data_IF_820470836175
#
_entry.id   IF_820470836175
#
_cell.length_a   1.000
_cell.length_b   1.000
_cell.length_c   1.000
_cell.angle_alpha   90.00
_cell.angle_beta   90.00
_cell.angle_gamma   90.00
#
_symmetry.space_group_name_H-M   'P 1'
#
loop_
_entity.id
_entity.type
_entity.pdbx_description
1 polymer ?
#
# COMPACT_ATOMS: atom_id res chain seq x y z
N UNK A 1 -12.52 -3.95 11.29
CA UNK A 1 -12.08 -4.09 10.04
C UNK A 1 -12.14 -6.15 10.62
N UNK A 2 -12.83 -7.22 10.04
CA UNK A 2 -12.56 -8.34 10.48
C UNK A 2 -11.52 -8.81 9.30
N UNK A 3 -10.25 -9.82 10.01
CA UNK A 3 -9.32 -10.10 9.19
C UNK A 3 -9.39 -11.54 9.42
N UNK A 4 -10.01 -12.29 8.26
CA UNK A 4 -10.25 -13.16 7.87
C UNK A 4 -8.87 -14.18 7.86
N UNK A 5 -7.87 -14.46 8.95
CA UNK A 5 -6.86 -15.21 8.48
C UNK A 5 -7.55 -16.99 8.12
N UNK A 6 -7.74 -17.26 7.17
CA UNK A 6 -8.13 -18.67 6.63
C UNK A 6 -6.70 -19.01 7.16
N UNK A 7 -6.72 -19.81 8.35
CA UNK A 7 -6.28 -21.50 9.10
C UNK A 7 -6.74 -22.38 7.97
N UNK A 8 -5.97 -22.69 6.77
CA UNK A 8 -6.62 -23.86 6.17
C UNK A 8 -6.47 -24.97 6.94
N UNK A 9 -7.59 -25.56 7.12
CA UNK A 9 -7.90 -27.16 7.48
C UNK A 9 -7.80 -28.11 6.42
N UNK A 10 -6.65 -28.89 6.74
CA UNK A 10 -6.33 -30.25 6.33
C UNK A 10 -7.60 -31.14 5.85
N UNK A 11 -8.17 -31.28 4.68
CA UNK A 11 -9.15 -32.45 4.21
C UNK A 11 -8.34 -33.19 2.95
N UNK A 12 -7.63 -34.41 3.07
CA UNK A 12 -6.85 -35.07 2.69
C UNK A 12 -8.61 -36.08 1.82
N UNK A 13 -8.56 -35.56 0.81
CA UNK A 13 -9.61 -36.07 -0.09
C UNK A 13 -9.07 -36.62 -1.33
N UNK A 14 -8.43 -37.85 -1.29
CA UNK A 14 -7.65 -38.81 -3.06
C UNK A 14 -9.17 -39.07 -3.76
N UNK A 15 -9.15 -38.93 -4.87
CA UNK A 15 -10.22 -39.22 -5.87
C UNK A 15 -9.22 -39.42 -7.33
N UNK A 16 -8.94 -40.62 -7.56
CA UNK A 16 -8.22 -40.68 -8.45
C UNK A 16 -9.90 -40.91 -9.72
N UNK A 17 -9.81 -39.63 -10.78
CA UNK A 17 -10.52 -39.35 -11.44
C UNK A 17 -9.86 -39.24 -13.22
N UNK A 18 -10.06 -39.88 -14.54
CA UNK A 18 -10.35 -39.42 -15.58
C UNK A 18 -8.66 -38.64 -16.24
N UNK A 19 -8.42 -38.83 -16.83
CA UNK A 19 -7.28 -38.15 -18.05
C UNK A 19 -7.98 -37.69 -18.60
N UNK A 20 -8.53 -36.16 -18.73
CA UNK A 20 -8.09 -35.00 -19.28
C UNK A 20 -7.12 -34.81 -19.93
N UNK A 21 -6.90 -34.05 -21.49
CA UNK A 21 -5.76 -33.98 -22.16
C UNK A 21 -5.20 -32.50 -21.53
N UNK A 22 -4.81 -32.46 -20.36
CA UNK A 22 -4.42 -31.10 -19.92
C UNK A 22 -3.19 -30.83 -20.10
N UNK A 23 -3.00 -29.92 -21.01
CA UNK A 23 -1.99 -28.89 -21.90
C UNK A 23 -1.00 -27.89 -20.85
N UNK A 24 0.21 -28.87 -20.68
CA UNK A 24 1.10 -28.18 -19.51
C UNK A 24 1.98 -27.78 -20.08
N UNK A 25 2.53 -26.44 -20.02
CA UNK A 25 3.04 -25.28 -20.29
C UNK A 25 3.98 -24.36 -19.38
N UNK A 26 5.32 -24.34 -19.68
CA UNK A 26 6.20 -24.01 -18.90
C UNK A 26 5.92 -22.36 -19.70
N UNK A 27 6.10 -21.18 -18.78
CA UNK A 27 6.29 -19.78 -19.22
C UNK A 27 7.77 -19.50 -18.63
N UNK A 28 8.35 -19.52 -19.97
CA UNK A 28 9.64 -18.40 -19.85
C UNK A 28 9.15 -16.88 -20.11
N UNK A 29 10.22 -16.46 -18.93
CA UNK A 29 9.86 -14.69 -18.39
C UNK A 29 10.87 -14.12 -19.76
N UNK A 30 9.99 -13.28 -20.35
CA UNK A 30 10.04 -12.39 -21.53
C UNK A 30 9.50 -13.16 -23.19
N UNK A 31 9.02 -14.46 -22.98
CA UNK A 31 8.56 -15.26 -23.74
C UNK A 31 7.10 -14.95 -24.31
N UNK A 32 6.89 -14.96 -25.78
CA UNK A 32 6.32 -14.64 -26.41
C UNK A 32 4.48 -15.04 -25.89
N UNK A 33 4.63 -16.43 -24.96
CA UNK A 33 3.84 -16.51 -24.11
C UNK A 33 3.05 -15.99 -23.46
N UNK A 34 4.52 -15.46 -22.47
CA UNK A 34 4.13 -14.80 -21.37
C UNK A 34 3.64 -13.66 -21.77
N UNK A 35 4.04 -12.68 -22.96
CA UNK A 35 2.94 -11.80 -23.71
C UNK A 35 1.45 -11.78 -24.02
N UNK A 36 1.59 -12.83 -24.31
CA UNK A 36 0.00 -13.78 -24.81
C UNK A 36 -0.91 -13.94 -23.51
N UNK A 37 -0.29 -14.43 -22.42
CA UNK A 37 -0.91 -14.49 -21.03
C UNK A 37 -1.54 -13.06 -20.39
N UNK A 38 -0.65 -11.85 -20.61
CA UNK A 38 -0.94 -10.81 -19.97
C UNK A 38 -1.21 -10.57 -18.86
N UNK A 39 -0.56 -11.63 -18.20
CA UNK A 39 -0.24 -11.02 -16.57
C UNK A 39 1.02 -10.40 -16.85
N UNK A 40 0.93 -9.86 -15.16
CA UNK A 40 1.58 -9.23 -14.55
C UNK A 40 2.02 -9.76 -12.92
N UNK A 41 3.15 -10.62 -13.04
CA UNK A 41 3.96 -10.72 -11.55
C UNK A 41 4.91 -10.12 -10.52
N UNK A 42 4.70 -9.90 -9.79
CA UNK A 42 5.75 -9.19 -9.49
C UNK A 42 6.14 -9.67 -7.49
N UNK A 43 7.68 -9.22 -7.48
CA UNK A 43 8.15 -9.98 -6.30
C UNK A 43 8.42 -8.98 -5.34
N UNK A 44 8.08 -8.57 -4.23
CA UNK A 44 8.95 -7.69 -2.97
C UNK A 44 9.08 -8.05 -1.91
N UNK A 45 10.32 -7.55 -1.36
CA UNK A 45 10.27 -7.67 0.42
C UNK A 45 9.21 -7.10 0.87
N UNK A 46 9.34 -8.14 1.88
CA UNK A 46 7.60 -7.58 2.73
C UNK A 46 8.25 -6.71 4.06
N UNK A 47 9.20 -6.42 4.02
CA UNK A 47 9.59 -5.02 4.98
C UNK A 47 9.53 -4.20 4.08
N UNK A 48 9.20 -3.77 2.99
CA UNK A 48 8.99 -2.67 1.90
C UNK A 48 7.41 -2.05 1.80
N UNK A 49 7.01 -3.07 1.87
CA UNK A 49 5.48 -3.47 1.68
C UNK A 49 4.94 -3.05 3.07
N UNK A 50 5.40 -3.82 4.40
CA UNK A 50 4.36 -3.79 5.32
C UNK A 50 4.89 -1.99 5.94
N UNK A 51 6.06 -1.45 5.58
CA UNK A 51 6.28 0.45 5.61
C UNK A 51 5.39 0.91 4.73
N UNK A 52 5.00 0.65 3.97
CA UNK A 52 3.78 1.33 3.28
C UNK A 52 2.63 1.53 3.27
N UNK A 53 2.10 0.44 3.84
CA UNK A 53 0.51 0.37 4.42
C UNK A 53 0.03 0.62 5.87
N UNK A 54 0.98 0.97 6.31
CA UNK A 54 0.59 1.54 8.07
C UNK A 54 -0.34 2.72 7.98
N UNK A 55 -1.52 2.54 7.81
CA UNK A 55 -2.97 3.20 8.30
C UNK A 55 -2.76 2.39 9.98
N UNK A 56 -2.63 1.27 9.78
CA UNK A 56 -2.52 0.46 11.03
C UNK A 56 -2.01 -0.57 10.85
N UNK A 57 -1.01 -0.93 12.20
CA UNK A 57 -0.38 -2.17 11.98
C UNK A 57 0.51 -1.89 12.77
N UNK A 58 1.10 -2.65 14.10
CA UNK A 58 2.05 -2.90 15.23
C UNK A 58 2.96 -3.76 14.11
N UNK A 59 4.74 -3.56 14.20
CA UNK A 59 5.03 -4.29 14.05
C UNK A 59 5.37 -5.57 14.60
N UNK A 60 5.11 -6.38 14.43
CA UNK A 60 5.31 -8.04 15.67
C UNK A 60 6.80 -8.39 14.58
N UNK A 61 7.98 -7.74 15.42
CA UNK A 61 9.31 -8.91 14.93
C UNK A 61 8.80 -10.29 14.55
N UNK A 62 8.49 -11.25 14.08
CA UNK A 62 8.10 -12.14 13.92
C UNK A 62 8.52 -12.75 12.52
N UNK A 63 8.45 -14.18 12.03
CA UNK A 63 9.31 -15.26 11.89
C UNK A 63 9.81 -15.21 10.09
N UNK A 64 10.84 -15.46 9.76
CA UNK A 64 11.97 -15.97 9.03
C UNK A 64 11.49 -14.48 7.55
N UNK A 65 12.56 -14.00 6.87
CA UNK A 65 12.38 -13.01 5.63
C UNK A 65 11.63 -13.81 4.56
N UNK A 66 10.29 -13.03 4.21
CA UNK A 66 9.18 -13.09 3.44
C UNK A 66 9.25 -11.94 2.54
N UNK A 67 8.86 -12.36 0.88
CA UNK A 67 8.84 -11.62 0.20
C UNK A 67 6.93 -11.81 -0.02
N UNK A 68 6.51 -10.79 -0.61
CA UNK A 68 5.49 -10.36 -0.82
C UNK A 68 5.36 -10.62 -2.42
N UNK A 69 4.41 -11.24 -2.96
CA UNK A 69 4.19 -11.82 -4.61
C UNK A 69 2.55 -11.64 -4.42
N UNK A 70 2.65 -10.51 -5.82
CA UNK A 70 1.56 -10.05 -6.51
C UNK A 70 1.14 -10.63 -7.99
N UNK A 71 0.29 -11.04 -8.09
CA UNK A 71 -0.61 -11.73 -9.27
C UNK A 71 -1.46 -10.83 -9.88
N UNK A 72 -1.43 -10.19 -10.92
CA UNK A 72 -2.31 -9.64 -11.55
C UNK A 72 -2.90 -10.19 -12.83
N UNK A 73 -3.74 -10.36 -13.51
CA UNK A 73 -4.39 -10.68 -14.51
C UNK A 73 -5.52 -10.25 -15.42
N UNK A 74 -5.56 -10.00 -16.43
CA UNK A 74 -7.45 -9.99 -17.32
C UNK A 74 -7.48 -11.22 -17.97
N UNK A 75 -8.33 -11.98 -16.96
CA UNK A 75 -9.12 -13.03 -17.52
C UNK A 75 -9.70 -12.86 -18.84
N UNK A 76 -8.99 -12.99 -19.97
CA UNK A 76 -9.20 -12.52 -21.73
C UNK A 76 -8.32 -13.52 -22.18
N UNK A 77 -8.35 -13.69 -23.17
CA UNK A 77 -7.44 -14.23 -24.51
C UNK A 77 -6.82 -15.76 -24.37
N UNK A 78 -6.10 -16.21 -23.57
CA UNK A 78 -5.28 -17.31 -23.05
C UNK A 78 -5.96 -18.14 -21.67
N UNK A 79 -6.37 -16.61 -20.67
CA UNK A 79 -6.64 -16.66 -19.79
C UNK A 79 -8.01 -16.56 -19.66
N UNK A 80 -9.09 -16.88 -20.81
CA UNK A 80 -10.49 -16.93 -20.71
C UNK A 80 -10.55 -18.13 -19.81
N UNK A 81 -11.73 -17.92 -19.75
CA UNK A 81 -11.90 -18.94 -18.33
C UNK A 81 -11.15 -19.58 -17.51
N UNK A 82 -10.06 -18.30 -16.56
CA UNK A 82 -9.63 -18.81 -15.85
C UNK A 82 -10.37 -19.45 -13.96
N UNK A 83 -10.07 -20.60 -13.86
CA UNK A 83 -10.66 -21.19 -12.54
C UNK A 83 -10.01 -21.81 -11.49
N UNK A 84 -8.38 -21.45 -11.45
CA UNK A 84 -7.83 -21.79 -10.32
C UNK A 84 -6.51 -21.06 -10.53
N UNK A 85 -5.56 -20.61 -9.35
CA UNK A 85 -4.67 -20.91 -9.58
C UNK A 85 -3.80 -21.39 -8.09
N UNK A 86 -2.83 -21.92 -7.92
CA UNK A 86 -2.17 -22.64 -7.12
C UNK A 86 -0.76 -22.24 -7.23
N UNK A 87 -0.25 -22.23 -5.69
CA UNK A 87 0.89 -22.37 -6.22
C UNK A 87 1.63 -23.35 -4.85
N UNK A 88 2.45 -24.24 -5.79
CA UNK A 88 3.54 -25.08 -5.12
C UNK A 88 5.10 -24.65 -4.42
N UNK A 89 4.79 -25.34 -3.29
CA UNK A 89 6.27 -24.65 -2.43
C UNK A 89 6.67 -26.22 -2.66
N UNK A 90 8.12 -26.21 -3.02
CA UNK A 90 9.12 -27.34 -2.84
C UNK A 90 10.01 -27.18 -1.34
N UNK A 91 10.04 -27.71 -0.58
CA UNK A 91 10.57 -27.44 0.85
C UNK A 91 12.45 -27.97 0.35
N UNK A 92 13.32 -27.43 1.67
CA UNK A 92 14.42 -28.03 1.17
C UNK A 92 14.79 -29.35 1.44
N UNK A 93 13.82 -30.76 1.79
CA UNK A 93 13.88 -31.53 1.84
C UNK A 93 12.92 -32.78 1.05
N UNK A 94 12.58 -31.47 -0.08
CA UNK A 94 12.17 -32.13 -1.07
C UNK A 94 9.96 -32.66 -1.07
N UNK A 95 9.62 -32.18 0.32
CA UNK A 95 8.38 -32.05 0.25
C UNK A 95 7.40 -30.89 -0.47
N UNK A 96 6.68 -31.25 -0.98
CA UNK A 96 5.60 -31.12 -2.21
C UNK A 96 4.31 -30.19 -1.15
N UNK A 97 4.24 -28.67 -1.24
CA UNK A 97 3.03 -28.04 -0.81
C UNK A 97 2.35 -27.45 -1.58
N UNK A 98 0.91 -27.85 -1.68
CA UNK A 98 0.07 -27.26 -3.08
C UNK A 98 -0.48 -26.48 -2.02
N UNK A 99 -0.86 -24.65 -2.23
CA UNK A 99 -1.74 -23.74 -1.34
C UNK A 99 -2.41 -23.28 -2.66
N UNK A 100 -3.71 -23.26 -2.16
CA UNK A 100 -4.59 -22.83 -3.55
C UNK A 100 -5.14 -21.95 -3.14
N UNK A 101 -4.57 -20.62 -4.18
CA UNK A 101 -4.75 -19.37 -3.99
C UNK A 101 -6.19 -18.68 -4.11
N UNK A 102 -6.73 -18.13 -2.97
CA UNK A 102 -8.40 -17.50 -3.57
C UNK A 102 -8.16 -16.69 -4.65
N UNK A 103 -8.63 -17.11 -5.76
CA UNK A 103 -9.41 -16.27 -6.82
C UNK A 103 -10.55 -15.50 -6.01
N UNK A 104 -10.64 -14.15 -5.96
CA UNK A 104 -11.63 -13.42 -5.29
C UNK A 104 -12.19 -13.06 -6.27
N UNK A 105 -13.66 -13.97 -6.03
CA UNK A 105 -15.06 -13.55 -7.02
C UNK A 105 -15.96 -12.99 -6.21
N UNK A 106 -16.53 -11.75 -6.18
CA UNK A 106 -17.80 -11.06 -6.22
C UNK A 106 -17.75 -9.44 -5.99
N UNK A 107 -17.54 -8.86 -7.30
CA UNK A 107 -18.41 -7.03 -7.45
C UNK A 107 -16.74 -6.71 -8.16
N UNK A 108 -16.71 -7.39 -9.57
CA UNK A 108 -16.08 -6.29 -10.35
C UNK A 108 -16.11 -6.57 -11.57
N UNK A 109 -16.80 -5.61 -12.47
CA UNK A 109 -17.63 -5.79 -13.84
C UNK A 109 -16.35 -6.03 -14.95
N UNK A 110 -15.56 -6.41 -14.03
CA UNK A 110 -14.27 -6.50 -14.78
C UNK A 110 -13.21 -7.78 -14.94
N UNK A 111 -12.97 -7.94 -15.94
CA UNK A 111 -12.71 -9.76 -15.66
C UNK A 111 -11.14 -9.93 -15.23
N UNK A 112 -10.67 -8.93 -13.88
CA UNK A 112 -9.42 -9.17 -13.24
C UNK A 112 -9.36 -9.67 -12.31
N UNK A 113 -7.86 -10.57 -12.14
CA UNK A 113 -8.08 -11.69 -10.83
C UNK A 113 -6.22 -10.49 -10.39
N UNK A 114 -6.57 -10.16 -9.37
CA UNK A 114 -5.44 -9.71 -8.18
C UNK A 114 -5.51 -10.37 -6.93
N UNK A 115 -4.35 -11.80 -6.64
CA UNK A 115 -4.23 -12.16 -6.07
C UNK A 115 -2.49 -11.36 -4.95
N UNK A 116 -2.69 -11.49 -3.81
CA UNK A 116 -1.47 -11.27 -3.03
C UNK A 116 -1.00 -12.18 -1.84
N UNK A 117 -0.01 -13.09 -1.83
CA UNK A 117 0.48 -13.66 -1.03
C UNK A 117 2.14 -13.55 -0.65
N UNK A 118 2.33 -14.22 0.47
CA UNK A 118 3.39 -13.85 1.07
C UNK A 118 4.42 -15.23 0.89
N UNK A 119 5.28 -15.39 0.68
CA UNK A 119 6.51 -16.63 0.34
C UNK A 119 7.36 -16.39 1.26
N UNK A 120 8.50 -17.01 1.79
CA UNK A 120 9.46 -17.04 2.66
C UNK A 120 11.05 -17.30 1.31
N UNK A 121 11.93 -16.32 1.80
CA UNK A 121 12.67 -16.25 0.84
C UNK A 121 13.52 -17.24 0.65
N UNK A 122 13.81 -18.77 0.86
CA UNK A 122 14.33 -19.45 1.05
C UNK A 122 13.93 -20.02 0.57
N UNK A 123 12.06 -20.19 0.06
CA UNK A 123 11.80 -21.46 -0.97
C UNK A 123 11.58 -20.75 -1.98
N UNK A 124 11.42 -19.56 -2.19
CA UNK A 124 11.14 -18.83 -3.80
C UNK A 124 11.73 -19.29 -4.66
N UNK A 125 12.95 -19.68 -4.57
CA UNK A 125 13.90 -20.08 -6.05
C UNK A 125 13.39 -21.68 -6.55
N UNK A 126 11.93 -22.22 -5.38
CA UNK A 126 11.72 -23.82 -5.55
C UNK A 126 10.33 -23.71 -5.35
N UNK A 127 9.31 -21.96 -6.31
CA UNK A 127 8.29 -22.14 -5.54
C UNK A 127 7.53 -21.84 -7.60
N UNK A 128 6.61 -22.43 -7.87
CA UNK A 128 5.86 -22.51 -8.81
C UNK A 128 4.57 -21.73 -8.87
N UNK A 129 4.07 -20.97 -9.35
CA UNK A 129 2.96 -20.25 -9.27
C UNK A 129 1.74 -20.85 -10.98
N UNK A 130 0.84 -21.68 -10.58
CA UNK A 130 0.14 -22.56 -11.24
C UNK A 130 -1.22 -22.05 -11.97
N UNK A 131 -1.24 -21.52 -12.94
CA UNK A 131 -2.44 -20.82 -13.49
C UNK A 131 -2.97 -21.88 -14.42
N UNK A 132 -4.35 -22.61 -13.98
CA UNK A 132 -5.55 -22.89 -14.86
C UNK A 132 -6.89 -22.21 -15.47
N UNK A 133 -6.64 -23.06 -16.75
CA UNK A 133 -7.78 -22.28 -17.30
C UNK A 133 -8.50 -23.28 -18.41
N UNK A 134 -10.24 -22.90 -18.82
CA UNK A 134 -10.50 -23.77 -19.42
C UNK A 134 -11.62 -24.74 -18.82
N UNK A 135 -12.12 -25.48 -19.39
CA UNK A 135 -12.60 -26.81 -19.48
C UNK A 135 -13.02 -27.32 -20.45
N UNK A 136 -14.13 -28.70 -20.18
CA UNK A 136 -14.91 -29.04 -21.01
C UNK A 136 -15.59 -28.48 -21.96
N UNK A 137 -15.88 -28.26 -23.35
CA UNK A 137 -15.46 -29.27 -24.29
C UNK A 137 -13.93 -28.92 -24.76
N UNK A 138 -13.28 -28.07 -24.30
CA UNK A 138 -12.22 -27.20 -25.01
C UNK A 138 -10.89 -27.71 -24.22
N UNK A 139 -10.69 -28.51 -23.59
CA UNK A 139 -9.86 -29.04 -22.99
C UNK A 139 -8.90 -27.97 -21.65
N UNK A 140 -8.23 -28.54 -20.93
CA UNK A 140 -7.51 -27.65 -19.35
C UNK A 140 -6.20 -27.38 -20.40
N UNK A 141 -5.93 -25.95 -19.85
CA UNK A 141 -3.98 -25.62 -19.97
C UNK A 141 -4.02 -24.95 -18.67
N UNK A 142 -2.70 -25.23 -19.07
CA UNK A 142 -2.31 -25.42 -17.70
C UNK A 142 -0.94 -24.24 -17.54
N UNK A 143 -0.52 -23.42 -16.89
CA UNK A 143 0.79 -22.69 -16.83
C UNK A 143 1.56 -22.11 -16.27
N UNK A 144 2.72 -22.78 -15.93
CA UNK A 144 3.40 -22.90 -14.98
C UNK A 144 4.11 -21.67 -14.93
N UNK A 145 5.14 -20.77 -13.87
CA UNK A 145 5.67 -19.66 -13.60
C UNK A 145 6.42 -19.87 -12.53
N UNK A 146 7.94 -20.13 -12.95
CA UNK A 146 8.85 -20.11 -11.36
C UNK A 146 9.41 -18.63 -11.00
N UNK A 147 8.85 -18.75 -9.50
CA UNK A 147 8.78 -17.35 -8.92
C UNK A 147 10.24 -16.99 -8.70
N UNK A 148 10.83 -18.02 -8.68
CA UNK A 148 12.56 -17.47 -8.77
C UNK A 148 13.44 -16.68 -9.86
N UNK A 149 12.54 -16.77 -10.83
CA UNK A 149 13.12 -15.84 -12.26
C UNK A 149 12.59 -14.49 -12.52
N UNK A 150 11.60 -14.45 -11.91
CA UNK A 150 10.91 -13.31 -11.46
C UNK A 150 11.79 -12.17 -10.55
N UNK A 151 12.40 -11.12 -11.22
CA UNK A 151 13.53 -10.15 -10.41
C UNK A 151 12.93 -9.58 -9.06
N UNK A 152 13.01 -9.51 -7.87
CA UNK A 152 13.00 -9.04 -6.86
C UNK A 152 13.19 -7.39 -7.18
N UNK A 153 11.64 -6.98 -7.18
CA UNK A 153 11.78 -5.44 -7.10
C UNK A 153 12.63 -4.83 -5.99
N UNK A 154 13.47 -4.31 -6.49
CA UNK A 154 13.89 -3.34 -5.53
C UNK A 154 13.25 -1.84 -5.08
N UNK A 155 12.50 -1.46 -4.12
CA UNK A 155 11.55 -0.61 -4.43
C UNK A 155 12.94 0.68 -4.21
N UNK A 156 12.49 1.61 -4.66
CA UNK A 156 13.74 2.85 -3.86
C UNK A 156 13.85 3.03 -3.03
N UNK A 157 15.15 3.41 -2.02
CA UNK A 157 14.95 3.17 -0.44
C UNK A 157 14.25 4.66 -0.14
N UNK A 158 13.24 4.37 0.71
CA UNK A 158 12.80 5.47 1.56
C UNK A 158 13.65 6.75 1.86
N UNK A 159 13.67 7.84 0.97
CA UNK A 159 14.12 8.76 1.16
C UNK A 159 13.08 9.77 1.76
N UNK A 160 13.97 10.40 3.14
CA UNK A 160 13.58 11.56 3.68
C UNK A 160 13.58 12.71 2.95
N UNK A 161 12.59 13.75 3.06
CA UNK A 161 12.22 14.90 2.38
C UNK A 161 13.13 15.65 2.45
N UNK A 162 13.64 15.74 0.99
CA UNK A 162 14.89 17.09 0.63
C UNK A 162 14.56 18.73 1.30
N UNK A 163 12.98 18.19 0.67
CA UNK A 163 12.25 20.25 1.27
C UNK A 163 11.09 19.72 2.70
N UNK A 164 11.82 20.73 3.53
CA UNK A 164 11.01 20.44 4.69
C UNK A 164 9.47 20.58 4.45
N UNK A 165 8.84 20.39 5.33
CA UNK A 165 7.14 20.82 5.38
C UNK A 165 7.21 22.12 4.91
N UNK A 166 7.63 23.04 6.00
CA UNK A 166 7.63 24.28 6.07
C UNK A 166 7.73 25.22 4.06
N UNK A 167 9.19 24.37 3.67
CA UNK A 167 9.74 24.95 2.20
C UNK A 167 8.27 24.45 1.21
N UNK A 168 7.85 22.74 1.40
CA UNK A 168 7.21 22.46 0.73
C UNK A 168 5.51 23.42 0.77
N UNK A 169 5.36 23.84 1.97
CA UNK A 169 4.03 24.86 1.95
C UNK A 169 3.93 26.27 1.50
N UNK A 170 5.17 26.59 1.86
CA UNK A 170 5.64 28.17 0.85
C UNK A 170 5.64 27.98 -0.34
N UNK A 171 5.97 26.72 -1.65
CA UNK A 171 6.07 26.42 -2.66
C UNK A 171 4.88 26.32 -3.01
N UNK A 172 3.94 25.55 -2.69
CA UNK A 172 2.53 25.17 -2.68
C UNK A 172 1.71 26.61 -2.81
N UNK A 173 2.00 27.01 -1.88
CA UNK A 173 0.99 28.95 -1.27
C UNK A 173 1.56 29.78 -2.38
N UNK A 174 2.80 29.89 -3.08
CA UNK A 174 3.50 30.38 -3.96
C UNK A 174 2.63 29.94 -5.50
N UNK A 175 2.57 28.46 -5.65
CA UNK A 175 2.41 27.91 -6.95
C UNK A 175 0.27 28.57 -6.91
N UNK A 176 -0.37 28.61 -5.83
CA UNK A 176 -1.44 28.67 -6.12
C UNK A 176 -1.71 29.95 -5.64
N UNK A 177 -0.67 31.05 -5.41
CA UNK A 177 -0.78 32.28 -5.74
C UNK A 177 -0.90 32.33 -7.37
N UNK A 178 0.38 32.20 -7.82
CA UNK A 178 0.48 31.83 -9.91
C UNK A 178 -0.60 31.28 -10.09
N UNK A 179 -1.50 30.28 -9.72
CA UNK A 179 -3.56 30.09 -10.13
C UNK A 179 -4.33 31.23 -9.93
N UNK A 180 -4.02 32.15 -9.24
CA UNK A 180 -5.04 33.01 -8.97
C UNK A 180 -6.07 32.17 -7.71
N UNK A 181 -5.71 31.44 -6.88
CA UNK A 181 -6.38 30.97 -5.95
C UNK A 181 -6.12 31.13 -4.59
N UNK A 182 -7.27 32.13 -4.04
CA UNK A 182 -6.91 33.02 -2.41
C UNK A 182 -7.05 31.75 -1.29
N UNK A 183 -5.95 31.78 -0.74
CA UNK A 183 -6.01 30.91 0.51
C UNK A 183 -6.01 31.60 1.73
N UNK A 184 -6.51 33.41 1.85
CA UNK A 184 -6.64 34.26 2.95
C UNK A 184 -7.59 33.62 4.08
N UNK A 185 -8.86 33.03 3.50
CA UNK A 185 -9.62 32.15 4.48
C UNK A 185 -9.11 30.18 4.34
N UNK A 186 -8.24 30.05 3.61
CA UNK A 186 -7.83 28.55 3.44
C UNK A 186 -7.66 28.06 4.70
N UNK A 187 -7.50 26.91 5.16
CA UNK A 187 -7.47 26.43 6.40
C UNK A 187 -6.59 24.75 5.71
N UNK A 188 -5.50 24.77 5.76
CA UNK A 188 -4.77 23.60 5.86
C UNK A 188 -5.19 22.44 6.97
N UNK A 189 -5.48 21.46 6.34
CA UNK A 189 -6.20 20.16 6.28
C UNK A 189 -4.99 19.13 6.77
N UNK A 190 -4.48 18.93 5.38
CA UNK A 190 -3.28 17.89 5.57
C UNK A 190 -2.23 18.23 4.75
N UNK A 191 -1.00 17.98 5.31
CA UNK A 191 0.43 17.44 4.53
C UNK A 191 1.16 16.04 4.52
N UNK A 192 1.45 15.32 3.96
CA UNK A 192 1.47 14.61 3.72
C UNK A 192 3.01 13.88 2.74
N UNK A 193 3.98 13.68 3.25
CA UNK A 193 5.31 13.14 2.29
C UNK A 193 5.03 12.09 2.17
N UNK A 194 4.84 11.81 0.65
CA UNK A 194 4.44 10.54 0.08
C UNK A 194 5.59 10.31 -0.51
N UNK A 195 6.41 9.09 -0.25
CA UNK A 195 7.20 8.45 -0.49
C UNK A 195 6.69 6.94 -0.79
N UNK A 196 6.30 6.58 -1.35
CA UNK A 196 5.34 5.15 -1.28
C UNK A 196 4.31 5.91 -2.26
N UNK A 197 4.62 5.40 -3.80
CA UNK A 197 3.14 5.77 -4.84
C UNK A 197 2.51 4.06 -5.40
N UNK A 198 1.53 4.58 -5.55
CA UNK A 198 0.58 2.83 -5.68
C UNK A 198 1.54 2.45 -7.12
N UNK A 199 2.05 3.32 -8.05
CA UNK A 199 2.71 2.45 -8.79
C UNK A 199 4.33 3.08 -8.74
N UNK A 200 5.43 2.38 -8.94
CA UNK A 200 6.74 2.36 -8.57
C UNK A 200 7.42 3.42 -9.86
N UNK A 201 6.27 4.34 -10.27
CA UNK A 201 7.35 5.11 -10.93
C UNK A 201 6.99 6.75 -10.84
N UNK A 202 6.18 6.28 -9.28
CA UNK A 202 5.76 8.22 -9.11
C UNK A 202 6.85 9.16 -8.16
N UNK A 203 7.57 9.74 -8.36
CA UNK A 203 8.31 10.94 -7.89
C UNK A 203 8.29 11.55 -6.45
N UNK A 204 8.88 11.23 -5.54
CA UNK A 204 8.94 11.52 -4.13
C UNK A 204 8.47 12.61 -3.79
N UNK A 205 7.10 13.04 -3.26
CA UNK A 205 6.44 14.57 -3.19
C UNK A 205 5.86 14.50 -1.64
N UNK A 206 5.31 15.82 -1.75
CA UNK A 206 4.04 16.76 -0.76
C UNK A 206 2.93 16.46 -1.14
N UNK A 207 2.05 16.00 -0.51
CA UNK A 207 0.65 16.19 -1.00
C UNK A 207 0.24 17.03 0.11
N UNK A 208 -0.23 18.19 -0.42
CA UNK A 208 -0.88 19.09 0.26
C UNK A 208 -2.35 19.44 0.22
N UNK A 209 -3.11 19.78 1.18
CA UNK A 209 -4.46 20.14 0.75
C UNK A 209 -4.78 21.16 2.04
N UNK A 210 -5.89 21.96 1.37
CA UNK A 210 -6.39 23.48 2.14
C UNK A 210 -8.11 22.97 1.91
N UNK A 211 -9.10 23.40 2.63
CA UNK A 211 -10.27 23.70 2.34
C UNK A 211 -10.30 25.02 2.76
N UNK A 212 -11.42 25.54 1.33
CA UNK A 212 -11.38 26.91 0.93
C UNK A 212 -12.72 26.90 1.43
N UNK A 213 -13.32 28.02 1.57
CA UNK A 213 -14.76 28.59 1.77
C UNK A 213 -15.62 27.74 0.57
N UNK A 214 -16.63 27.45 0.91
CA UNK A 214 -17.93 26.90 -0.09
C UNK A 214 -17.51 25.38 -0.19
N UNK A 215 -17.12 24.60 0.40
CA UNK A 215 -17.01 23.02 0.15
C UNK A 215 -16.02 22.69 -0.92
N UNK A 216 -15.48 23.85 -1.19
CA UNK A 216 -14.08 23.70 -2.42
C UNK A 216 -13.19 23.20 -1.43
N UNK A 217 -12.04 21.99 -1.19
CA UNK A 217 -10.84 21.40 -0.62
C UNK A 217 -9.87 21.86 -2.25
N UNK A 218 -8.61 22.17 -2.25
CA UNK A 218 -7.37 22.35 -3.03
C UNK A 218 -6.32 21.60 -2.62
N UNK A 219 -5.97 20.89 -3.71
CA UNK A 219 -4.46 19.54 -3.57
C UNK A 219 -3.96 19.94 -4.22
N UNK A 220 -2.48 19.94 -3.76
CA UNK A 220 -1.03 20.49 -4.48
C UNK A 220 -0.77 19.19 -4.53
N UNK A 221 0.37 19.28 -5.19
CA UNK A 221 1.56 17.98 -5.69
C UNK A 221 2.81 19.02 -5.20
N UNK A 222 4.02 19.04 -4.46
CA UNK A 222 5.04 19.10 -4.60
C UNK A 222 5.99 18.29 -4.71
N UNK A 223 6.85 18.14 -5.58
CA UNK A 223 7.95 17.04 -5.98
C UNK A 223 9.45 18.08 -5.04
N UNK A 224 10.12 17.19 -5.53
CA UNK A 224 11.55 17.45 -4.50
C UNK A 224 12.24 18.27 -5.14
N UNK A 225 11.85 18.71 -6.35
CA UNK A 225 12.41 19.24 -7.57
C UNK A 225 11.92 20.74 -7.40
N UNK A 226 10.77 20.85 -6.50
CA UNK A 226 10.44 22.22 -6.32
C UNK A 226 9.52 22.88 -7.22
N UNK A 227 9.33 21.52 -8.20
CA UNK A 227 7.76 21.47 -9.09
C UNK A 227 6.52 21.42 -8.02
N UNK A 228 5.54 21.70 -8.43
CA UNK A 228 4.18 22.04 -8.28
C UNK A 228 3.10 21.45 -9.26
N UNK A 229 1.99 20.94 -8.82
CA UNK A 229 0.68 20.98 -10.01
C UNK A 229 -0.84 20.89 -8.42
N UNK A 230 -1.38 21.68 -9.65
CA UNK A 230 -3.07 21.35 -8.83
C UNK A 230 -3.14 20.17 -8.99
N UNK A 231 -3.92 19.05 -8.36
CA UNK A 231 -4.69 18.20 -8.77
C UNK A 231 -6.57 18.09 -8.09
N UNK A 232 -6.91 16.90 -8.54
CA UNK A 232 -9.03 17.23 -8.28
C UNK A 232 -8.61 17.35 -6.70
N UNK A 233 -9.36 18.59 -6.12
CA UNK A 233 -9.21 18.97 -4.77
C UNK A 233 -10.80 17.91 -4.13
N UNK A 234 -9.91 17.09 -2.95
CA UNK A 234 -11.53 16.64 -2.23
C UNK A 234 -12.56 17.43 -1.73
N UNK A 235 -13.03 16.73 -1.13
CA UNK A 235 -14.65 17.28 -0.49
C UNK A 235 -14.07 18.05 0.63
N UNK A 236 -14.23 19.63 1.16
CA UNK A 236 -13.48 19.82 2.43
C UNK A 236 -14.67 19.03 3.53
N UNK A 237 -13.92 18.28 5.07
CA UNK A 237 -14.83 18.50 5.88
C UNK A 237 -15.92 19.12 6.63
N UNK A 238 -17.08 18.52 6.99
CA UNK A 238 -17.85 19.23 7.58
C UNK A 238 -17.42 19.61 8.70
N UNK A 239 -16.49 19.46 9.08
CA UNK A 239 -15.98 19.84 10.84
C UNK A 239 -14.63 20.55 10.19
N UNK A 240 -14.34 21.92 10.47
CA UNK A 240 -12.89 22.33 9.98
C UNK A 240 -11.94 22.45 11.66
N UNK A 241 -10.96 21.81 11.86
CA UNK A 241 -9.88 22.00 12.87
C UNK A 241 -10.04 23.28 13.80
N UNK A 242 -10.01 23.53 14.89
CA UNK A 242 -10.32 24.55 15.95
C UNK A 242 -8.62 24.54 15.81
N UNK A 243 -7.65 23.91 16.15
CA UNK A 243 -6.09 24.36 16.02
C UNK A 243 -5.48 24.29 14.95
N UNK A 244 -4.97 25.37 14.67
CA UNK A 244 -3.82 24.86 13.25
C UNK A 244 -3.14 24.07 12.90
N UNK A 245 -2.36 23.62 12.18
CA UNK A 245 -1.31 22.60 11.96
C UNK A 245 -0.26 22.93 13.21
N UNK A 246 0.03 24.12 12.95
CA UNK A 246 1.26 24.75 13.58
C UNK A 246 0.78 24.10 14.86
N UNK A 247 -0.04 24.53 15.21
CA UNK A 247 -0.09 24.50 16.68
C UNK A 247 -0.86 22.88 17.15
N UNK A 248 -0.93 22.10 16.54
CA UNK A 248 -1.35 20.96 16.90
C UNK A 248 0.20 20.09 16.76
N UNK A 249 0.83 20.70 16.39
CA UNK A 249 2.15 20.38 15.85
C UNK A 249 3.35 20.20 17.07
N UNK A 250 3.09 21.86 17.73
CA UNK A 250 3.63 22.30 19.12
C UNK A 250 3.34 21.67 20.05
N UNK A 251 1.96 21.18 20.34
CA UNK A 251 1.13 20.62 21.13
C UNK A 251 1.69 19.16 21.59
N UNK A 252 1.74 18.60 20.18
CA UNK A 252 2.42 16.89 20.67
C UNK A 252 3.86 16.87 20.77
N UNK A 253 4.29 17.62 19.84
CA UNK A 253 5.84 17.72 20.60
C UNK A 253 6.26 18.41 22.19
N UNK A 254 5.54 19.12 22.77
CA UNK A 254 5.63 19.60 24.45
C UNK A 254 5.08 17.98 24.67
N UNK A 255 3.90 17.24 24.71
CA UNK A 255 3.64 16.20 25.06
C UNK A 255 4.67 14.97 25.13
N UNK A 256 5.17 14.90 23.65
CA UNK A 256 6.35 13.46 23.66
C UNK A 256 7.38 13.73 24.48
N UNK A 257 7.50 15.27 24.40
CA UNK A 257 8.87 15.80 25.40
C UNK A 257 8.64 15.65 27.01
N UNK A 258 7.73 16.08 27.23
CA UNK A 258 7.25 15.36 28.85
C UNK A 258 7.43 13.74 28.72
N UNK A 259 7.21 12.88 27.46
CA UNK A 259 6.82 11.63 27.76
C UNK A 259 8.54 11.00 27.29
N UNK A 260 9.60 12.12 27.47
CA UNK A 260 11.17 11.62 27.36
C UNK A 260 11.18 11.13 25.77
N UNK A 261 10.58 11.63 24.68
CA UNK A 261 10.91 11.27 23.24
C UNK A 261 11.10 12.46 22.88
N UNK A 262 12.23 12.14 22.02
CA UNK A 262 12.82 13.52 22.04
C UNK A 262 12.43 13.48 19.84
N UNK A 263 11.90 14.05 19.60
CA UNK A 263 11.57 14.28 18.10
C UNK A 263 12.44 15.44 17.26
N UNK A 264 13.30 16.47 17.97
CA UNK A 264 14.30 17.73 17.38
C UNK A 264 14.54 17.09 16.32
N UNK A 265 15.27 15.74 16.41
CA UNK A 265 16.17 15.43 15.05
C UNK A 265 14.98 14.34 13.82
N UNK A 266 13.89 14.37 14.05
CA UNK A 266 13.17 14.04 13.73
C UNK A 266 12.51 14.84 12.25
N UNK A 267 12.13 14.75 11.07
CA UNK A 267 10.91 15.59 10.32
C UNK A 267 10.00 15.06 10.64
N UNK A 268 8.57 16.22 10.77
CA UNK A 268 7.76 16.29 10.37
C UNK A 268 7.14 15.57 9.09
N UNK A 269 7.04 14.03 8.89
CA UNK A 269 6.20 13.38 7.60
C UNK A 269 5.06 13.73 7.70
N UNK A 270 3.88 13.73 8.01
CA UNK A 270 3.04 13.60 7.80
C UNK A 270 2.16 14.71 9.40
N UNK A 271 1.11 15.57 8.85
CA UNK A 271 -0.14 15.89 9.86
C UNK A 271 -1.30 16.07 9.08
N UNK A 272 -2.47 14.91 9.42
CA UNK A 272 -3.39 15.24 8.67
C UNK A 272 -4.56 15.29 9.88
N UNK A 273 -6.04 16.08 9.52
CA UNK A 273 -7.11 16.75 10.21
C UNK A 273 -7.70 15.54 9.73
N UNK A 274 -8.38 14.46 10.89
CA UNK A 274 -9.05 13.16 10.77
C UNK A 274 -10.62 13.60 11.26
N UNK A 275 -11.17 12.73 11.08
CA UNK A 275 -12.57 12.67 12.15
C UNK A 275 -13.05 11.06 12.12
N UNK A 276 -13.32 10.78 13.08
CA UNK A 276 -13.38 9.10 13.70
C UNK A 276 -14.52 9.06 14.11
N UNK A 277 -15.19 8.29 13.70
CA UNK A 277 -16.56 8.15 14.98
C UNK A 277 -15.82 6.71 16.16
N UNK A 278 -15.98 7.20 17.40
CA UNK A 278 -15.41 6.64 18.39
C UNK A 278 -16.44 6.53 19.54
N UNK A 279 -17.11 5.17 19.81
CA UNK A 279 -17.91 5.00 20.75
C UNK A 279 -19.20 6.49 20.03
N UNK A 280 -19.92 5.88 18.39
CA UNK A 280 -21.10 6.80 17.80
C UNK A 280 -20.94 8.27 18.06
N UNK A 281 -19.48 8.51 18.01
CA UNK A 281 -19.20 10.18 18.48
C UNK A 281 -17.99 10.70 17.38
N UNK A 282 -18.37 11.45 16.40
CA UNK A 282 -17.62 12.22 15.55
C UNK A 282 -16.30 13.02 16.70
N UNK A 283 -15.22 11.91 16.49
CA UNK A 283 -14.06 12.53 17.05
C UNK A 283 -13.09 13.17 16.31
N UNK A 284 -13.08 14.37 15.98
CA UNK A 284 -11.92 15.10 15.46
C UNK A 284 -11.01 15.57 16.01
N UNK A 285 -9.55 14.90 15.33
CA UNK A 285 -8.36 15.02 16.19
C UNK A 285 -7.13 15.52 14.63
N UNK A 286 -6.17 16.11 14.88
CA UNK A 286 -5.08 15.80 14.30
C UNK A 286 -4.23 14.57 14.51
N UNK A 287 -3.28 13.50 13.26
CA UNK A 287 -2.82 12.58 13.20
C UNK A 287 -1.94 13.48 12.93
N UNK A 288 -0.08 13.06 13.46
CA UNK A 288 0.78 13.74 13.28
C UNK A 288 2.00 12.58 13.77
N UNK A 289 3.11 12.74 12.12
CA UNK A 289 4.01 11.58 12.36
C UNK A 289 5.28 12.30 12.47
N UNK A 290 6.43 11.91 12.84
CA UNK A 290 7.72 12.59 12.59
C UNK A 290 8.43 11.34 12.21
N UNK A 291 9.64 11.39 11.74
CA UNK A 291 10.40 10.20 11.35
C UNK A 291 11.77 10.45 11.08
N UNK A 292 12.71 9.57 11.41
CA UNK A 292 14.03 9.66 11.32
C UNK A 292 15.03 7.86 10.76
N UNK A 293 15.24 8.09 9.80
CA UNK A 293 15.81 6.86 8.95
C UNK A 293 14.43 5.82 8.93
N UNK A 294 14.82 4.28 10.10
CA UNK A 294 13.87 3.90 10.67
C UNK A 294 12.77 4.14 11.42
N UNK A 295 12.91 4.97 12.49
CA UNK A 295 12.15 5.15 13.43
C UNK A 295 10.94 6.23 13.10
N UNK A 296 10.08 5.90 13.42
CA UNK A 296 8.69 6.84 13.98
C UNK A 296 8.24 7.06 14.48
N UNK A 297 7.47 7.76 14.64
CA UNK A 297 6.70 8.40 16.12
C UNK A 297 5.53 9.39 15.59
N UNK A 298 4.47 8.72 15.95
CA UNK A 298 2.92 9.19 15.93
C UNK A 298 2.41 9.72 16.86
N UNK A 299 1.68 10.54 17.10
CA UNK A 299 1.12 10.86 18.26
C UNK A 299 -0.72 11.90 17.64
N UNK A 300 -1.46 11.82 18.16
CA UNK A 300 -2.72 12.44 17.96
C UNK A 300 -2.72 13.44 19.06
N UNK A 301 -3.67 14.58 18.03
CA UNK A 301 -3.91 15.67 19.00
C UNK A 301 -5.48 16.42 19.06
N UNK A 302 -6.37 15.75 20.17
CA UNK A 302 -7.87 16.07 19.98
C UNK A 302 -8.45 17.57 19.74
N UNK A 303 -9.02 17.95 19.83
CA UNK A 303 -9.74 19.81 19.38
C UNK A 303 -9.51 20.46 21.03
N UNK A 304 -9.72 19.17 22.27
CA UNK A 304 -8.87 20.01 23.27
C UNK A 304 -7.70 20.11 23.62
N UNK A 305 -6.69 19.75 23.20
CA UNK A 305 -5.15 20.26 23.73
C UNK A 305 -4.89 19.12 24.04
N UNK A 306 -5.61 17.71 24.51
CA UNK A 306 -5.41 16.75 24.81
C UNK A 306 -4.42 15.95 23.59
N UNK A 307 -3.01 15.54 24.23
CA UNK A 307 -2.79 14.49 22.99
C UNK A 307 -2.36 13.15 23.80
N UNK A 308 -2.10 12.22 22.53
CA UNK A 308 -1.88 10.56 22.72
C UNK A 308 -0.96 9.90 21.95
N UNK A 309 -0.14 8.91 22.90
CA UNK A 309 1.06 8.54 22.05
C UNK A 309 0.54 7.66 21.27
N UNK A 310 0.68 7.54 20.13
CA UNK A 310 -0.10 6.47 19.02
C UNK A 310 0.79 5.26 18.82
N UNK A 311 2.07 5.77 18.51
CA UNK A 311 3.68 4.78 18.24
C UNK A 311 4.37 5.49 18.50
N UNK A 312 5.72 4.98 19.08
CA UNK A 312 7.22 5.68 18.80
C UNK A 312 7.72 3.70 18.53
N UNK A 313 8.75 3.79 17.46
CA UNK A 313 9.68 3.07 17.59
C UNK A 313 10.76 3.30 16.32
#
# INVERSE_FOLDING_TARGET
MRIAVVLGFLLLVGSAAGGSDVSRYQVERGSQLEKELGYEVSVQDKHDEWQSDSRDGIGIEGPAPEYVVKFHATAGGKLKDLFELDLALTDANGTLLHVPLAIRSRYNKENQVDVRFLIKKDVINRAVLTIRCGGPPQGEASYAIRLGEVPVLNLPKKSMPTKSFTEAVAIAEQFLRGQKIDLSNGVLLRAEFRNYLRDERETPRWDITWALAGDKGVDVWVWQDGSAKLTRGRSSPRILPKKSLTEAVTIAEEFLRGQKIDVSKHMLLRAEFTINFINDRETPFWDIAWGLDHQRVIASVLQDGSAKLIRAR
#
